data_IF_667878944682
#
_entry.id   IF_667878944682
#
_cell.length_a   1.000
_cell.length_b   1.000
_cell.length_c   1.000
_cell.angle_alpha   90.00
_cell.angle_beta   90.00
_cell.angle_gamma   90.00
#
_symmetry.space_group_name_H-M   'P 1'
#
loop_
_entity.id
_entity.type
_entity.pdbx_description
1 polymer ?
#
# COMPACT_ATOMS: atom_id res chain seq x y z
N UNK A 1 23.54 7.35 -6.22
CA UNK A 1 22.97 6.75 -6.21
C UNK A 1 21.65 7.24 -5.69
N UNK A 2 20.87 7.73 -6.42
CA UNK A 2 19.08 8.87 -5.98
C UNK A 2 18.50 7.55 -5.11
N UNK A 3 18.25 8.06 -4.08
CA UNK A 3 17.53 6.86 -3.51
C UNK A 3 15.62 7.30 -3.56
N UNK A 4 14.67 6.26 -3.45
CA UNK A 4 13.23 6.42 -3.12
C UNK A 4 12.99 7.90 -2.13
N UNK A 5 11.97 8.43 -3.03
CA UNK A 5 12.00 10.14 -2.21
C UNK A 5 10.38 9.57 -1.88
N UNK A 6 9.88 9.86 -0.43
CA UNK A 6 8.43 10.32 0.18
C UNK A 6 7.70 11.61 -0.45
N UNK A 7 6.41 11.20 -1.21
CA UNK A 7 6.28 12.25 -1.66
C UNK A 7 4.74 13.20 -0.59
N UNK A 8 4.74 14.42 -0.16
CA UNK A 8 3.64 14.75 0.49
C UNK A 8 2.43 14.83 -0.76
N UNK A 9 2.14 14.23 -1.00
CA UNK A 9 0.81 13.99 -2.30
C UNK A 9 -0.59 13.71 -1.18
N UNK A 10 -1.73 14.53 -1.72
CA UNK A 10 -3.12 14.26 -1.24
C UNK A 10 -3.47 12.75 -1.91
N UNK A 11 -3.82 11.66 -0.72
CA UNK A 11 -3.84 10.26 -0.97
C UNK A 11 -5.61 10.30 -0.12
N UNK A 12 -6.30 11.29 0.40
CA UNK A 12 -7.52 11.19 0.62
C UNK A 12 -7.89 10.10 -0.25
N UNK A 13 -7.76 9.69 -1.25
CA UNK A 13 -8.87 9.03 -1.83
C UNK A 13 -8.49 7.68 -1.79
N UNK A 14 -7.10 7.38 -1.82
CA UNK A 14 -6.54 5.69 -1.39
C UNK A 14 -6.53 5.27 -0.16
N UNK A 15 -6.80 3.99 -0.15
CA UNK A 15 -6.33 3.01 1.79
C UNK A 15 -5.89 3.93 2.40
N UNK A 16 -6.18 3.53 3.56
CA UNK A 16 -5.40 4.31 5.08
C UNK A 16 -4.31 3.16 4.79
N UNK A 17 -2.93 3.78 4.77
CA UNK A 17 -1.39 2.97 5.22
C UNK A 17 -0.57 3.33 3.66
N UNK A 18 -1.67 3.90 2.59
CA UNK A 18 -1.24 3.92 1.17
C UNK A 18 -0.06 5.12 2.02
N UNK A 19 1.36 5.33 0.83
CA UNK A 19 2.28 6.45 0.60
C UNK A 19 2.91 6.30 -0.64
N UNK A 20 2.89 7.75 -1.54
CA UNK A 20 3.39 7.78 -2.61
C UNK A 20 5.03 8.18 -2.61
N UNK A 21 5.69 7.30 -3.34
CA UNK A 21 6.77 7.42 -3.72
C UNK A 21 7.51 7.99 -4.86
N UNK A 22 8.76 8.62 -5.35
CA UNK A 22 9.12 9.08 -6.43
C UNK A 22 10.75 7.97 -6.59
N UNK A 23 10.55 6.98 -6.74
CA UNK A 23 11.61 5.84 -7.18
C UNK A 23 12.87 6.45 -7.76
N UNK A 24 14.29 6.07 -7.44
CA UNK A 24 15.76 6.72 -8.05
C UNK A 24 15.30 6.60 -9.77
N UNK A 25 14.89 5.56 -10.31
CA UNK A 25 14.85 5.32 -11.55
C UNK A 25 13.71 6.35 -12.17
N UNK A 26 13.38 7.46 -11.70
CA UNK A 26 12.11 8.74 -11.65
C UNK A 26 10.82 8.11 -11.68
N UNK A 27 10.76 6.50 -11.64
CA UNK A 27 9.44 6.09 -11.72
C UNK A 27 8.12 6.55 -10.37
N UNK A 28 7.69 6.55 -10.54
CA UNK A 28 6.45 6.58 -9.46
C UNK A 28 5.44 5.62 -8.98
N UNK A 29 5.33 5.53 -7.87
CA UNK A 29 4.55 4.26 -6.87
C UNK A 29 3.80 4.70 -5.71
N UNK A 30 2.75 4.03 -5.36
CA UNK A 30 2.46 4.04 -4.31
C UNK A 30 2.40 2.45 -3.75
N UNK A 31 2.78 2.69 -2.38
CA UNK A 31 2.78 1.14 -1.66
C UNK A 31 1.61 1.49 -0.88
N UNK A 32 0.53 0.26 -0.58
CA UNK A 32 -0.03 0.21 0.33
C UNK A 32 -0.20 -1.05 1.06
N UNK A 33 0.13 -0.61 2.45
CA UNK A 33 0.50 -1.80 3.38
C UNK A 33 -0.78 -2.13 4.38
N UNK A 34 -0.91 -3.02 4.65
CA UNK A 34 -2.13 -3.24 5.82
C UNK A 34 -2.10 -2.32 7.05
N UNK A 35 -2.84 -1.61 7.11
CA UNK A 35 -3.52 -0.95 8.41
C UNK A 35 -4.09 -1.38 9.29
N UNK A 36 -4.35 -1.34 10.37
CA UNK A 36 -5.04 -1.68 11.43
C UNK A 36 -6.32 -0.99 11.74
N UNK A 37 -6.56 0.22 11.30
CA UNK A 37 -7.78 1.13 11.02
C UNK A 37 -8.65 1.37 10.02
N UNK A 38 -8.32 0.27 8.54
CA UNK A 38 -8.91 -0.38 7.83
C UNK A 38 -10.21 -1.20 8.70
N UNK A 39 -9.38 -2.31 9.72
CA UNK A 39 -10.27 -3.37 10.15
C UNK A 39 -11.20 -2.74 10.61
N UNK A 40 -11.31 -1.60 10.99
CA UNK A 40 -12.96 -1.81 12.27
C UNK A 40 -14.16 -1.12 11.28
N UNK A 41 -14.18 -2.73 10.78
CA UNK A 41 -15.50 -3.06 10.56
C UNK A 41 -16.78 -3.21 11.56
N UNK A 42 -17.24 -1.58 11.61
CA UNK A 42 -18.60 -1.91 12.45
C UNK A 42 -19.32 -2.49 11.51
N UNK A 43 -19.50 -2.83 10.44
CA UNK A 43 -20.06 -3.06 9.45
C UNK A 43 -19.96 -4.95 9.25
N UNK A 44 -18.75 -5.83 9.57
CA UNK A 44 -18.51 -7.37 9.43
C UNK A 44 -19.07 -7.64 10.97
N UNK A 45 -18.81 -6.51 12.16
CA UNK A 45 -19.01 -6.98 13.34
C UNK A 45 -20.42 -6.93 13.32
N UNK A 46 -21.50 -6.26 12.67
CA UNK A 46 -22.91 -6.36 12.52
C UNK A 46 -23.30 -7.40 11.50
N UNK A 47 -22.56 -7.82 10.69
CA UNK A 47 -22.67 -8.81 9.77
C UNK A 47 -22.90 -10.24 10.27
N UNK A 48 -21.79 -10.25 10.87
CA UNK A 48 -20.90 -11.35 11.32
C UNK A 48 -21.24 -12.06 12.98
N UNK A 49 -22.80 -11.66 13.68
CA UNK A 49 -22.75 -11.68 14.99
C UNK A 49 -23.52 -13.36 15.07
N UNK A 50 -22.36 -13.96 15.89
CA UNK A 50 -22.07 -14.93 15.72
C UNK A 50 -21.02 -16.12 14.77
N UNK A 51 -20.67 -15.36 14.18
CA UNK A 51 -19.16 -16.66 13.39
C UNK A 51 -18.43 -16.29 14.12
N UNK A 52 -17.29 -16.90 14.28
CA UNK A 52 -15.82 -16.97 14.24
C UNK A 52 -15.38 -16.24 13.07
N UNK A 53 -15.01 -15.13 13.01
CA UNK A 53 -14.26 -14.25 11.99
C UNK A 53 -12.95 -14.34 12.51
N UNK A 54 -11.85 -14.89 11.40
CA UNK A 54 -10.58 -15.12 11.37
C UNK A 54 -10.00 -14.30 10.38
N UNK A 55 -9.31 -12.90 10.80
CA UNK A 55 -8.65 -11.83 10.10
C UNK A 55 -7.92 -12.44 9.41
N UNK A 56 -7.79 -12.39 7.87
CA UNK A 56 -6.55 -12.59 6.71
C UNK A 56 -6.07 -11.34 6.31
N UNK A 57 -4.96 -11.75 6.96
CA UNK A 57 -3.70 -10.02 6.21
C UNK A 57 -3.60 -10.34 5.13
N UNK A 58 -4.02 -8.62 4.92
CA UNK A 58 -3.46 -8.54 3.13
C UNK A 58 -1.86 -8.30 2.69
N UNK A 59 -1.81 -8.93 1.63
CA UNK A 59 -0.23 -8.58 1.49
C UNK A 59 -0.33 -6.63 1.38
N UNK A 60 1.45 -6.35 0.74
CA UNK A 60 1.52 -5.57 0.92
C UNK A 60 1.95 -4.91 -0.56
N UNK A 61 1.14 -3.67 -1.22
CA UNK A 61 1.11 -4.19 -2.90
C UNK A 61 2.10 -2.74 -3.41
N UNK A 62 1.87 -2.94 -4.61
CA UNK A 62 3.22 -1.57 -4.83
C UNK A 62 1.95 -1.38 -6.68
N UNK A 63 1.90 -0.37 -6.86
CA UNK A 63 0.85 0.45 -7.79
C UNK A 63 1.77 1.10 -8.18
N UNK A 64 1.77 0.79 -9.91
CA UNK A 64 2.40 2.01 -10.87
C UNK A 64 1.53 3.42 -10.67
N UNK A 65 1.67 4.73 -10.61
CA UNK A 65 1.03 5.96 -10.60
C UNK A 65 1.91 6.65 -11.54
N UNK A 66 1.00 8.04 -11.62
CA UNK A 66 1.42 9.46 -11.95
C UNK A 66 2.35 10.75 -10.74
N UNK A 67 3.24 11.28 -11.11
CA UNK A 67 3.51 12.12 -9.85
C UNK A 67 2.20 13.13 -8.80
N UNK A 68 0.86 12.72 -9.71
CA UNK A 68 -0.26 13.38 -8.75
C UNK A 68 -0.51 12.01 -7.96
N UNK A 69 0.24 10.79 -8.25
CA UNK A 69 -0.50 9.73 -7.57
C UNK A 69 -1.97 8.87 -8.13
N UNK A 70 -2.07 9.63 -9.31
CA UNK A 70 -3.24 8.37 -10.14
C UNK A 70 -2.74 7.25 -10.93
N UNK A 71 -3.70 6.41 -10.53
CA UNK A 71 -3.23 4.92 -10.86
C UNK A 71 -2.92 4.77 -12.55
N UNK A 72 -1.77 4.71 -12.94
CA UNK A 72 -1.49 4.25 -14.43
C UNK A 72 -1.66 2.73 -14.85
N UNK A 73 -2.18 2.28 -13.79
CA UNK A 73 -2.83 0.31 -14.52
C UNK A 73 -3.67 0.13 -13.00
N UNK A 74 -4.01 -0.90 -13.40
CA UNK A 74 -4.86 -1.89 -12.20
C UNK A 74 -4.04 -3.05 -11.74
N UNK A 75 -2.97 -3.23 -12.46
CA UNK A 75 -1.75 -4.35 -11.77
C UNK A 75 -1.10 -4.03 -10.67
N UNK A 76 -0.32 -4.91 -10.10
CA UNK A 76 0.14 -5.29 -9.33
C UNK A 76 1.80 -5.20 -9.42
N UNK A 77 2.79 -3.67 -9.34
CA UNK A 77 3.75 -4.10 -10.09
C UNK A 77 4.63 -5.45 -8.98
N UNK A 78 4.15 -5.21 -8.10
CA UNK A 78 4.88 -5.96 -6.87
C UNK A 78 3.79 -6.28 -5.71
N UNK A 79 3.84 -7.65 -4.90
CA UNK A 79 3.53 -8.03 -4.18
C UNK A 79 4.29 -8.72 -3.04
N UNK A 80 4.76 -8.48 -1.83
CA UNK A 80 5.15 -8.38 -0.38
C UNK A 80 4.05 -9.42 0.55
N UNK A 81 4.64 -10.55 1.29
CA UNK A 81 4.13 -10.65 2.38
C UNK A 81 3.32 -9.89 3.48
N UNK A 82 2.28 -9.66 4.01
CA UNK A 82 1.91 -9.05 5.46
C UNK A 82 2.44 -8.83 5.91
N UNK A 83 2.17 -7.78 6.52
CA UNK A 83 2.98 -6.94 7.34
C UNK A 83 4.57 -6.16 7.41
N UNK A 84 4.47 -6.15 5.93
CA UNK A 84 5.87 -5.57 4.84
C UNK A 84 5.62 -4.45 5.56
N UNK A 85 6.64 -3.53 5.74
CA UNK A 85 6.75 -2.09 5.66
C UNK A 85 6.94 -1.39 4.60
N UNK A 86 6.68 -0.01 4.41
CA UNK A 86 7.39 0.86 3.07
C UNK A 86 8.44 1.27 2.92
N UNK A 87 9.33 0.49 3.85
CA UNK A 87 10.92 1.22 3.93
C UNK A 87 11.37 -0.36 2.85
N UNK A 88 11.34 -1.72 3.79
CA UNK A 88 11.45 -2.85 3.55
C UNK A 88 11.06 -3.14 2.26
N UNK A 89 9.66 -2.60 1.54
CA UNK A 89 9.15 -2.55 0.34
C UNK A 89 10.05 -1.91 -0.79
N UNK A 90 10.37 -0.52 -0.50
CA UNK A 90 11.51 0.24 -0.71
C UNK A 90 13.01 -0.47 -1.14
N UNK A 91 13.45 -1.07 -0.19
CA UNK A 91 14.67 -2.10 0.07
C UNK A 91 14.93 -2.65 -1.40
N UNK A 92 13.51 -3.76 -1.32
CA UNK A 92 13.42 -4.81 -2.57
C UNK A 92 13.22 -4.18 -3.79
N UNK A 93 12.20 -2.94 -3.75
CA UNK A 93 12.22 -3.01 -4.95
C UNK A 93 13.70 -2.01 -5.67
N UNK A 94 13.96 -1.41 -4.89
CA UNK A 94 15.61 0.04 -5.19
C UNK A 94 16.65 -1.32 -4.95
N UNK A 95 16.84 -2.47 -4.62
CA UNK A 95 17.85 -3.36 -4.42
C UNK A 95 17.52 -4.22 -5.47
N UNK A 96 17.55 -4.45 -6.64
CA UNK A 96 17.17 -5.49 -7.57
C UNK A 96 17.41 -4.30 -9.26
#
# INVERSE_FOLDING_TARGET
>A
MTKAVELQTDLSTWPQGCKHYRLSDGSYVVIDIDTPEERHDRHVDEITRGAAYVYTARPTVVIAVDENACAKSLDRLYEFPPGTTHAEALEQIEGR
#
